data_IF_753361589520
#
_entry.id   IF_753361589520
#
_cell.length_a   1.000
_cell.length_b   1.000
_cell.length_c   1.000
_cell.angle_alpha   90.00
_cell.angle_beta   90.00
_cell.angle_gamma   90.00
#
_symmetry.space_group_name_H-M   'P 1'
#
loop_
_entity.id
_entity.type
_entity.pdbx_description
1 polymer ?
#
# COMPACT_ATOMS: atom_id res chain seq x y z
N UNK A 1 14.95 3.23 33.78
CA UNK A 1 13.60 3.60 34.19
C UNK A 1 14.12 5.28 33.67
N UNK A 2 14.62 5.53 32.56
CA UNK A 2 14.47 6.79 32.39
C UNK A 2 13.97 7.29 31.08
N UNK A 3 13.34 6.58 30.31
CA UNK A 3 12.63 6.99 29.27
C UNK A 3 11.67 7.23 28.90
N UNK A 4 11.25 7.73 30.21
CA UNK A 4 9.34 7.91 30.66
C UNK A 4 8.81 9.52 30.85
N UNK A 5 10.23 10.29 31.02
CA UNK A 5 10.01 11.57 31.52
C UNK A 5 9.96 12.91 30.20
N UNK A 6 10.31 12.60 29.34
CA UNK A 6 10.93 13.29 28.44
C UNK A 6 9.60 13.59 27.15
N UNK A 7 8.94 12.79 26.86
CA UNK A 7 7.48 13.02 25.81
C UNK A 7 6.33 13.79 26.52
N UNK A 8 6.22 13.99 28.08
CA UNK A 8 5.47 14.77 28.62
C UNK A 8 5.51 16.27 28.83
N UNK A 9 6.37 16.53 28.18
CA UNK A 9 6.92 18.17 28.11
C UNK A 9 6.79 18.80 26.51
N UNK A 10 6.66 18.21 25.60
CA UNK A 10 6.56 18.66 24.01
C UNK A 10 4.84 18.57 23.71
N UNK A 11 3.58 18.27 24.67
CA UNK A 11 2.62 18.56 24.18
C UNK A 11 1.91 19.59 24.78
N UNK A 12 2.26 20.32 25.53
CA UNK A 12 1.74 21.80 26.75
C UNK A 12 2.24 22.58 25.65
N UNK A 13 2.95 22.81 24.61
CA UNK A 13 2.81 24.06 23.99
C UNK A 13 2.23 24.68 22.74
N UNK A 14 1.33 24.03 22.54
CA UNK A 14 -0.03 24.46 21.25
C UNK A 14 -1.37 25.03 21.68
N UNK A 15 -1.53 25.52 22.93
CA UNK A 15 -3.19 25.52 22.76
C UNK A 15 -2.85 26.93 23.38
N UNK A 16 -3.42 27.86 22.73
CA UNK A 16 -3.52 29.28 23.07
C UNK A 16 -3.67 30.61 21.96
N UNK A 17 -4.32 30.09 20.83
CA UNK A 17 -4.52 31.13 20.25
C UNK A 17 -6.22 30.75 19.58
N UNK A 18 -7.24 31.07 20.70
CA UNK A 18 -8.63 31.49 20.30
C UNK A 18 -8.70 33.10 20.51
N UNK A 19 -9.78 33.43 19.31
CA UNK A 19 -10.64 34.15 19.48
C UNK A 19 -9.60 35.81 18.35
N UNK A 20 -10.59 35.77 17.39
CA UNK A 20 -10.67 36.47 16.07
C UNK A 20 -11.52 36.19 15.07
N UNK A 21 -12.92 36.33 15.32
CA UNK A 21 -14.23 35.95 14.19
C UNK A 21 -13.61 36.57 12.60
N UNK A 22 -13.63 35.95 12.03
CA UNK A 22 -13.73 36.33 10.37
C UNK A 22 -13.07 35.12 9.42
N UNK A 23 -13.38 33.98 9.22
CA UNK A 23 -12.72 32.93 8.76
C UNK A 23 -13.17 33.25 6.86
N UNK A 24 -12.11 33.70 6.33
CA UNK A 24 -11.72 33.20 4.77
C UNK A 24 -11.75 31.92 4.84
N UNK A 25 -12.40 31.16 3.85
CA UNK A 25 -12.19 30.05 3.41
C UNK A 25 -10.78 29.63 2.84
N UNK A 26 -9.82 30.71 2.45
CA UNK A 26 -8.75 29.77 2.35
C UNK A 26 -7.80 29.90 3.43
N UNK A 27 -7.56 30.23 4.51
CA UNK A 27 -6.89 30.40 5.55
C UNK A 27 -6.93 28.81 6.05
N UNK A 28 -7.90 28.08 6.03
CA UNK A 28 -8.10 26.41 6.65
C UNK A 28 -7.36 25.43 5.79
N UNK A 29 -7.27 26.02 4.56
CA UNK A 29 -7.01 24.84 4.06
C UNK A 29 -5.14 24.74 3.85
N UNK A 30 -4.62 25.95 3.92
CA UNK A 30 -3.10 26.58 4.62
C UNK A 30 -2.43 25.73 5.71
N UNK A 31 -3.73 25.62 6.80
CA UNK A 31 -3.66 24.76 7.88
C UNK A 31 -3.22 23.82 7.73
N UNK A 32 -4.16 23.16 7.28
CA UNK A 32 -4.26 21.52 7.09
C UNK A 32 -2.98 21.02 6.35
N UNK A 33 -2.30 21.76 5.25
CA UNK A 33 -1.53 21.34 4.62
C UNK A 33 0.31 21.89 5.53
N UNK A 34 0.40 22.51 6.34
CA UNK A 34 1.17 23.02 7.02
C UNK A 34 0.78 21.36 8.68
N UNK A 35 0.19 21.44 8.63
CA UNK A 35 0.05 19.82 10.36
C UNK A 35 0.78 19.03 9.44
N UNK A 36 -0.32 18.12 8.03
CA UNK A 36 0.45 17.30 7.33
C UNK A 36 1.12 17.48 6.78
N UNK A 37 2.23 18.44 6.29
CA UNK A 37 3.81 18.33 6.54
C UNK A 37 4.82 18.08 7.89
N UNK A 38 4.11 18.57 8.86
CA UNK A 38 4.79 18.44 10.39
C UNK A 38 4.75 16.66 10.54
N UNK A 39 3.44 16.62 10.46
CA UNK A 39 3.34 15.34 10.82
C UNK A 39 4.11 14.32 10.07
N UNK A 40 4.44 14.29 8.52
CA UNK A 40 5.62 13.46 8.00
C UNK A 40 6.97 13.79 8.62
N UNK A 41 7.12 14.90 8.98
CA UNK A 41 8.47 15.43 9.45
C UNK A 41 8.65 14.89 10.58
N UNK A 42 7.41 14.15 11.42
CA UNK A 42 7.94 13.78 13.04
C UNK A 42 7.99 12.30 12.65
N UNK A 43 7.03 11.84 11.35
CA UNK A 43 7.16 10.45 11.21
C UNK A 43 8.68 10.15 10.51
N UNK A 44 9.56 10.37 10.02
CA UNK A 44 10.60 10.50 9.79
C UNK A 44 11.76 10.61 10.51
N UNK A 45 11.30 11.54 11.58
CA UNK A 45 12.36 11.73 12.36
C UNK A 45 12.16 10.79 13.52
N UNK A 46 11.80 10.06 14.00
CA UNK A 46 10.83 8.83 14.68
C UNK A 46 11.78 7.92 14.31
N UNK A 47 11.39 7.47 12.65
CA UNK A 47 12.24 6.69 11.87
C UNK A 47 14.01 6.81 12.09
N UNK A 48 14.43 7.45 11.84
CA UNK A 48 16.03 8.04 12.14
C UNK A 48 16.30 8.12 13.53
N UNK A 49 15.51 8.35 14.78
CA UNK A 49 15.92 7.60 15.95
C UNK A 49 15.78 6.61 15.92
N UNK A 50 14.91 5.77 15.54
CA UNK A 50 14.79 4.37 16.01
C UNK A 50 15.87 3.13 15.05
N UNK A 51 16.48 3.80 13.72
CA UNK A 51 17.81 3.89 12.96
C UNK A 51 18.83 3.67 14.15
N UNK A 52 19.17 4.78 14.47
CA UNK A 52 20.00 5.25 15.26
C UNK A 52 20.35 4.24 16.51
N UNK A 53 19.21 4.44 16.78
CA UNK A 53 19.41 3.53 18.12
C UNK A 53 19.37 2.07 18.51
N UNK A 54 18.93 1.50 16.89
CA UNK A 54 19.21 -0.11 16.75
C UNK A 54 21.00 0.05 16.68
N UNK A 55 21.51 1.16 15.66
CA UNK A 55 22.91 1.08 15.10
C UNK A 55 23.52 1.12 16.53
N UNK A 56 23.08 1.99 17.68
CA UNK A 56 23.75 1.82 18.96
C UNK A 56 24.07 0.68 19.85
N UNK A 57 22.76 0.63 19.67
CA UNK A 57 22.93 -1.39 19.98
C UNK A 57 23.77 -2.68 19.56
N UNK A 58 23.38 -2.42 18.42
CA UNK A 58 24.77 -3.34 17.71
C UNK A 58 26.15 -2.58 18.00
N UNK A 59 26.78 -1.55 17.94
CA UNK A 59 27.97 -1.01 18.09
C UNK A 59 28.37 -1.35 19.73
N UNK A 60 26.99 -1.08 20.71
CA UNK A 60 27.47 -1.75 22.07
C UNK A 60 27.87 -3.20 21.84
N UNK A 61 26.96 -4.15 21.44
CA UNK A 61 26.93 -5.51 21.07
C UNK A 61 28.59 -6.25 21.01
N UNK A 62 29.27 -5.16 19.62
CA UNK A 62 30.09 -5.67 19.52
C UNK A 62 31.49 -5.01 20.02
N UNK A 63 31.25 -3.57 20.64
CA UNK A 63 32.44 -3.35 21.76
C UNK A 63 32.53 -4.27 22.77
N UNK A 64 31.37 -4.51 23.46
CA UNK A 64 31.23 -6.01 24.63
C UNK A 64 31.82 -7.35 24.04
N UNK A 65 31.85 -7.59 22.72
CA UNK A 65 32.64 -9.23 22.80
C UNK A 65 34.14 -8.79 22.04
N UNK A 66 34.42 -7.36 21.80
CA UNK A 66 35.92 -7.03 21.88
C UNK A 66 36.25 -6.95 22.99
N UNK A 67 35.37 -6.64 24.22
CA UNK A 67 35.85 -6.24 25.77
C UNK A 67 36.05 -7.93 26.66
N UNK A 68 35.05 -8.62 26.10
CA UNK A 68 35.03 -9.85 26.49
C UNK A 68 35.95 -10.63 26.10
N UNK A 69 36.53 -10.55 24.48
CA UNK A 69 38.14 -10.90 24.27
C UNK A 69 39.57 -10.23 24.02
N UNK A 70 39.18 -9.33 24.91
CA UNK A 70 40.38 -8.76 25.90
C UNK A 70 40.30 -9.00 27.47
N UNK A 71 39.40 -9.39 27.67
CA UNK A 71 39.38 -9.77 29.00
C UNK A 71 39.56 -11.26 29.37
N UNK A 72 39.56 -12.16 28.62
CA UNK A 72 39.89 -13.66 28.35
C UNK A 72 41.17 -13.61 27.78
N UNK A 73 41.63 -13.15 26.98
CA UNK A 73 43.41 -12.95 27.14
C UNK A 73 44.13 -12.40 28.05
N UNK A 74 43.35 -11.45 28.65
CA UNK A 74 44.15 -10.92 30.28
C UNK A 74 44.00 -12.14 31.33
N UNK A 75 43.19 -13.09 31.23
CA UNK A 75 42.57 -13.84 32.25
C UNK A 75 43.53 -14.67 31.84
N UNK A 76 44.30 -15.10 30.83
CA UNK A 76 45.02 -16.29 30.81
C UNK A 76 46.52 -16.46 31.00
N UNK A 77 46.91 -15.50 31.55
CA UNK A 77 47.58 -15.14 32.36
C UNK A 77 49.22 -15.79 31.66
N UNK A 78 49.28 -15.82 30.29
CA UNK A 78 50.57 -16.95 30.16
C UNK A 78 50.76 -16.55 28.66
N UNK A 79 51.74 -16.60 27.99
CA UNK A 79 51.62 -15.99 26.48
C UNK A 79 51.30 -17.37 25.65
N UNK A 80 49.83 -17.45 25.23
CA UNK A 80 50.12 -18.66 24.48
C UNK A 80 50.55 -19.38 23.27
N UNK A 81 50.75 -20.89 23.47
CA UNK A 81 51.69 -21.35 23.05
C UNK A 81 51.03 -21.53 21.66
N UNK A 82 51.66 -21.58 20.31
CA UNK A 82 51.24 -20.81 18.98
C UNK A 82 50.10 -21.68 18.42
N UNK A 83 49.72 -23.15 19.03
CA UNK A 83 48.49 -23.86 18.78
C UNK A 83 47.55 -23.02 19.20
N UNK A 84 47.31 -22.98 20.71
CA UNK A 84 46.44 -22.55 21.22
C UNK A 84 45.46 -20.98 20.62
N UNK A 85 46.24 -20.16 19.76
CA UNK A 85 45.70 -18.96 19.03
C UNK A 85 44.96 -19.75 18.10
N UNK A 86 45.26 -20.37 17.22
CA UNK A 86 44.73 -20.55 15.82
C UNK A 86 43.21 -21.27 16.26
N UNK A 87 42.93 -22.20 17.18
CA UNK A 87 41.55 -23.28 17.25
C UNK A 87 40.65 -21.80 18.11
N UNK A 88 41.12 -20.75 18.72
CA UNK A 88 40.84 -19.38 19.62
C UNK A 88 39.83 -18.53 18.11
N UNK A 89 41.10 -18.07 17.23
CA UNK A 89 40.56 -17.36 16.05
C UNK A 89 39.76 -18.14 14.87
N UNK A 90 39.50 -19.49 14.80
CA UNK A 90 38.82 -20.48 13.96
C UNK A 90 37.35 -20.30 14.60
N UNK A 91 37.34 -20.48 16.16
CA UNK A 91 35.93 -20.50 17.01
C UNK A 91 35.15 -19.00 16.31
N UNK A 92 36.27 -17.77 16.64
CA UNK A 92 35.59 -16.35 16.91
C UNK A 92 35.21 -16.44 15.60
N UNK A 93 35.86 -16.82 14.27
CA UNK A 93 35.34 -16.55 12.91
C UNK A 93 34.11 -17.23 12.36
N UNK A 94 33.96 -18.52 12.90
CA UNK A 94 32.81 -18.97 12.88
C UNK A 94 31.59 -18.97 13.83
N UNK A 95 31.95 -18.21 15.17
CA UNK A 95 30.66 -17.62 15.64
C UNK A 95 30.84 -15.88 14.91
N UNK A 96 31.05 -15.36 14.44
CA UNK A 96 30.92 -13.87 13.81
C UNK A 96 30.12 -14.77 12.11
N UNK A 97 30.68 -15.35 11.78
CA UNK A 97 29.57 -16.04 10.40
C UNK A 97 28.40 -16.42 10.54
N UNK A 98 28.32 -16.96 11.97
CA UNK A 98 27.05 -17.48 12.33
C UNK A 98 26.30 -16.07 12.79
N UNK A 99 26.61 -15.16 13.77
CA UNK A 99 26.42 -13.93 13.51
C UNK A 99 25.40 -13.33 12.87
N UNK A 100 26.28 -13.51 11.33
CA UNK A 100 26.02 -12.32 10.37
C UNK A 100 25.06 -13.35 9.52
N UNK A 101 24.90 -14.41 9.21
CA UNK A 101 23.76 -14.93 8.86
C UNK A 101 22.39 -14.95 9.77
N UNK A 102 22.77 -15.20 10.96
CA UNK A 102 21.10 -14.81 11.89
C UNK A 102 20.90 -13.24 11.44
N UNK A 103 21.78 -12.04 11.36
CA UNK A 103 21.41 -11.00 11.37
C UNK A 103 20.82 -10.37 9.60
N UNK A 104 21.33 -11.44 9.02
CA UNK A 104 21.00 -11.41 7.32
C UNK A 104 19.39 -11.73 7.82
N UNK A 105 19.17 -12.81 8.13
CA UNK A 105 17.66 -13.71 8.02
C UNK A 105 16.69 -12.73 8.91
N UNK A 106 17.43 -11.91 9.88
CA UNK A 106 16.10 -11.22 10.58
C UNK A 106 16.21 -9.98 9.58
N UNK A 107 17.14 -9.31 8.88
CA UNK A 107 16.66 -8.29 7.87
C UNK A 107 15.68 -8.84 6.72
N UNK A 108 16.11 -9.86 6.05
CA UNK A 108 15.11 -10.75 5.42
C UNK A 108 13.48 -10.94 5.78
N UNK A 109 13.96 -11.26 6.95
CA UNK A 109 12.19 -11.24 7.94
C UNK A 109 11.69 -9.66 7.90
N UNK A 110 12.31 -8.95 8.11
CA UNK A 110 11.93 -7.78 8.11
C UNK A 110 11.11 -7.31 6.64
N UNK A 111 12.03 -7.12 5.91
CA UNK A 111 11.51 -7.10 4.72
C UNK A 111 10.28 -7.54 3.87
N UNK A 112 10.38 -8.60 4.68
CA UNK A 112 9.07 -9.34 4.23
C UNK A 112 7.97 -8.86 4.93
N UNK A 113 8.23 -8.91 5.77
CA UNK A 113 6.96 -7.90 6.55
C UNK A 113 6.13 -6.74 6.06
N UNK A 114 7.17 -5.98 6.17
CA UNK A 114 7.29 -4.28 5.64
C UNK A 114 6.98 -4.77 3.83
N UNK A 115 7.03 -5.52 3.66
CA UNK A 115 6.32 -5.78 1.86
C UNK A 115 5.08 -5.94 2.04
N UNK A 116 4.81 -7.06 3.54
CA UNK A 116 3.33 -7.59 3.31
C UNK A 116 2.59 -6.44 4.07
N UNK A 117 2.84 -5.63 4.89
CA UNK A 117 1.93 -4.50 5.31
C UNK A 117 1.85 -3.60 4.11
N UNK A 118 2.74 -3.11 3.53
CA UNK A 118 2.79 -2.28 2.17
C UNK A 118 1.95 -2.98 1.35
N UNK A 119 1.77 -3.99 1.00
CA UNK A 119 0.67 -4.67 0.05
C UNK A 119 -0.91 -4.96 1.07
N UNK A 120 -0.45 -4.80 1.56
CA UNK A 120 -1.88 -4.94 2.25
C UNK A 120 -2.94 -3.42 2.72
N UNK A 121 -1.87 -2.58 3.45
CA UNK A 121 -2.44 -0.61 3.07
C UNK A 121 -2.84 -0.37 1.25
N UNK A 122 -2.33 -1.00 0.06
CA UNK A 122 -2.52 -1.31 -0.89
C UNK A 122 -3.69 -1.86 -1.60
N UNK A 123 -4.11 -2.81 -0.44
CA UNK A 123 -5.18 -3.29 -0.80
C UNK A 123 -6.23 -2.61 -0.17
N UNK A 124 -6.42 -1.82 1.07
CA UNK A 124 -7.57 -1.47 1.61
C UNK A 124 -7.43 -0.11 1.04
N UNK A 125 -6.41 0.83 0.14
CA UNK A 125 -6.81 1.85 -0.57
C UNK A 125 -7.47 1.51 -1.72
N UNK A 126 -6.75 0.27 -2.36
CA UNK A 126 -7.51 0.24 -3.67
C UNK A 126 -8.84 -0.24 -3.44
N UNK A 127 -9.32 -0.25 -2.55
CA UNK A 127 -10.66 -1.38 -2.26
C UNK A 127 -11.86 0.06 -1.76
N UNK A 128 -10.88 0.75 -0.85
CA UNK A 128 -11.84 2.55 -0.57
C UNK A 128 -12.20 3.11 -2.05
N UNK A 129 -10.92 3.47 -2.79
CA UNK A 129 -11.13 4.07 -4.10
C UNK A 129 -12.40 3.56 -5.13
N UNK A 130 -12.09 1.73 -4.80
CA UNK A 130 -13.53 1.36 -5.35
C UNK A 130 -14.75 1.80 -5.10
N UNK A 131 -14.70 1.58 -3.72
CA UNK A 131 -15.90 1.86 -3.25
C UNK A 131 -16.88 3.29 -3.61
N UNK A 132 -15.52 4.71 -3.50
CA UNK A 132 -16.41 6.00 -3.84
C UNK A 132 -16.28 6.31 -5.43
N UNK A 133 -15.38 5.42 -5.74
CA UNK A 133 -15.42 5.46 -7.28
C UNK A 133 -17.08 4.67 -7.74
N UNK A 134 -17.82 3.76 -7.19
CA UNK A 134 -19.11 3.19 -7.63
C UNK A 134 -19.62 4.36 -7.01
N UNK A 135 -19.87 4.94 -5.41
CA UNK A 135 -20.45 5.55 -5.08
C UNK A 135 -20.72 6.90 -6.16
N UNK A 136 -19.53 7.36 -6.42
CA UNK A 136 -19.93 8.65 -7.02
C UNK A 136 -20.50 8.59 -8.35
N UNK A 137 -20.08 7.30 -9.50
CA UNK A 137 -21.10 6.94 -10.50
C UNK A 137 -22.67 6.51 -10.34
N UNK A 138 -22.81 6.34 -8.77
CA UNK A 138 -24.31 6.03 -9.11
C UNK A 138 -24.77 7.27 -8.35
N UNK A 139 -23.82 8.33 -7.93
CA UNK A 139 -24.16 9.73 -7.45
C UNK A 139 -24.80 10.99 -9.03
N UNK A 140 -24.00 10.33 -9.86
CA UNK A 140 -23.84 11.24 -10.92
C UNK A 140 -25.01 10.38 -12.16
N UNK A 141 -25.24 9.32 -11.58
CA UNK A 141 -26.42 8.56 -12.74
C UNK A 141 -27.63 8.75 -11.54
N UNK A 142 -27.87 9.08 -10.88
CA UNK A 142 -28.99 9.40 -9.83
C UNK A 142 -29.28 10.84 -10.40
N UNK A 143 -27.99 11.82 -10.15
CA UNK A 143 -28.19 13.39 -10.96
C UNK A 143 -29.06 13.08 -11.91
N UNK A 144 -28.73 12.32 -13.29
CA UNK A 144 -28.47 12.39 -14.82
C UNK A 144 -30.03 11.77 -14.69
N UNK A 145 -30.37 10.77 -13.91
CA UNK A 145 -32.02 10.01 -13.79
C UNK A 145 -33.16 10.44 -13.54
N UNK A 146 -32.76 11.92 -12.32
CA UNK A 146 -33.26 12.26 -11.41
C UNK A 146 -34.01 11.17 -10.47
N UNK A 147 -33.32 10.41 -10.16
CA UNK A 147 -33.46 8.78 -9.38
C UNK A 147 -34.48 9.54 -8.02
N UNK A 148 -35.64 8.97 -7.53
CA UNK A 148 -35.79 9.22 -6.00
C UNK A 148 -34.67 8.42 -5.03
N UNK A 149 -34.89 8.65 -3.91
CA UNK A 149 -34.48 8.32 -2.94
C UNK A 149 -34.57 6.22 -2.46
N UNK A 150 -35.51 6.23 -2.95
CA UNK A 150 -35.89 4.42 -2.98
C UNK A 150 -35.21 4.07 -4.14
N UNK A 151 -35.68 4.51 -5.48
CA UNK A 151 -34.48 4.33 -6.69
C UNK A 151 -32.97 3.89 -7.14
N UNK A 152 -32.63 5.60 -5.79
CA UNK A 152 -31.36 5.38 -5.78
C UNK A 152 -30.67 3.97 -5.37
N UNK A 153 -31.33 3.89 -3.98
CA UNK A 153 -30.77 2.58 -2.92
C UNK A 153 -30.70 1.29 -3.89
N UNK A 154 -32.04 1.15 -4.21
CA UNK A 154 -31.97 -0.06 -5.16
C UNK A 154 -31.36 -0.02 -6.54
N UNK A 155 -30.63 1.14 -7.41
CA UNK A 155 -29.85 1.15 -8.34
C UNK A 155 -28.44 0.77 -7.33
N UNK A 156 -28.20 1.34 -6.41
CA UNK A 156 -26.74 0.84 -5.53
C UNK A 156 -27.19 -0.30 -5.12
N UNK A 157 -27.53 -0.98 -4.76
CA UNK A 157 -27.95 -2.60 -4.57
C UNK A 157 -27.70 -3.06 -5.82
N UNK A 158 -28.58 -2.70 -6.66
CA UNK A 158 -28.11 -3.55 -7.91
C UNK A 158 -26.16 -3.65 -8.65
N UNK A 159 -26.08 -2.33 -8.26
CA UNK A 159 -24.57 -1.69 -8.77
C UNK A 159 -23.73 -2.96 -7.88
N UNK A 160 -23.82 -3.15 -6.71
CA UNK A 160 -23.21 -3.74 -5.99
C UNK A 160 -23.22 -4.98 -6.52
N UNK A 161 -24.05 -5.94 -6.03
CA UNK A 161 -24.44 -7.61 -6.87
C UNK A 161 -23.81 -7.40 -8.38
N UNK A 162 -24.00 -6.70 -8.78
CA UNK A 162 -23.03 -6.89 -10.61
C UNK A 162 -21.24 -6.78 -10.50
N UNK A 163 -21.05 -5.62 -9.58
CA UNK A 163 -19.53 -5.63 -9.64
C UNK A 163 -18.99 -6.78 -8.91
N UNK A 164 -20.15 -7.31 -7.51
CA UNK A 164 -19.40 -8.72 -6.81
C UNK A 164 -19.72 -9.88 -7.68
N UNK A 165 -20.99 -10.21 -8.83
CA UNK A 165 -20.74 -11.23 -9.66
C UNK A 165 -19.52 -11.23 -10.87
N UNK A 166 -19.00 -9.98 -11.46
CA UNK A 166 -17.76 -9.86 -12.23
C UNK A 166 -17.21 -9.88 -11.54
N UNK A 167 -16.51 -9.48 -10.29
CA UNK A 167 -15.06 -10.01 -9.30
C UNK A 167 -15.50 -11.67 -9.25
N UNK A 168 -16.56 -12.27 -8.99
CA UNK A 168 -16.57 -13.52 -8.74
C UNK A 168 -15.82 -14.43 -9.97
N UNK A 169 -16.35 -13.96 -10.96
CA UNK A 169 -15.92 -14.46 -12.51
C UNK A 169 -14.46 -14.27 -12.79
N UNK A 170 -14.32 -13.16 -12.22
CA UNK A 170 -12.60 -12.84 -12.51
C UNK A 170 -11.93 -13.57 -11.74
N UNK A 171 -12.35 -13.75 -10.41
CA UNK A 171 -11.66 -14.44 -9.23
C UNK A 171 -11.41 -16.64 -9.46
N UNK A 172 -12.85 -16.72 -9.96
CA UNK A 172 -12.68 -18.24 -10.62
C UNK A 172 -11.88 -18.32 -11.57
N UNK A 173 -11.46 -17.48 -12.60
CA UNK A 173 -11.22 -17.86 -13.76
C UNK A 173 -9.39 -17.60 -13.35
N UNK A 174 -8.92 -16.95 -12.43
CA UNK A 174 -7.93 -16.59 -12.17
C UNK A 174 -7.61 -18.32 -10.90
N UNK A 175 -8.35 -18.33 -10.48
CA UNK A 175 -7.97 -19.97 -9.26
C UNK A 175 -8.24 -20.93 -10.56
N UNK A 176 -8.73 -21.20 -11.41
CA UNK A 176 -8.97 -22.40 -12.18
C UNK A 176 -7.36 -22.58 -13.27
N UNK A 177 -7.05 -21.16 -13.72
CA UNK A 177 -5.84 -21.25 -14.42
C UNK A 177 -5.96 -21.72 -15.74
N UNK A 178 -7.24 -22.05 -16.16
CA UNK A 178 -8.00 -21.35 -17.41
C UNK A 178 -8.78 -19.99 -17.73
N UNK A 179 -7.99 -19.35 -18.63
CA UNK A 179 -8.51 -18.05 -18.77
C UNK A 179 -9.12 -18.06 -20.27
N UNK A 180 -10.34 -18.86 -19.98
CA UNK A 180 -11.18 -18.53 -21.22
C UNK A 180 -11.79 -17.22 -21.75
N UNK A 181 -11.12 -16.53 -22.97
CA UNK A 181 -11.88 -15.63 -23.06
C UNK A 181 -13.46 -15.37 -23.05
N UNK A 182 -13.77 -16.34 -24.08
CA UNK A 182 -15.34 -16.51 -24.96
C UNK A 182 -16.01 -16.98 -23.12
N UNK A 183 -15.65 -17.87 -22.35
CA UNK A 183 -16.58 -18.11 -21.22
C UNK A 183 -16.56 -16.48 -20.23
N UNK A 184 -15.54 -15.86 -20.22
CA UNK A 184 -15.29 -14.50 -19.60
C UNK A 184 -16.49 -13.74 -19.58
N UNK A 185 -16.31 -13.58 -21.32
CA UNK A 185 -17.16 -13.01 -22.26
C UNK A 185 -18.68 -13.17 -21.64
N UNK A 186 -19.18 -14.56 -22.22
CA UNK A 186 -19.93 -14.79 -22.57
C UNK A 186 -20.64 -14.27 -20.11
N UNK A 187 -20.27 -14.48 -19.52
CA UNK A 187 -20.16 -14.35 -18.32
C UNK A 187 -20.87 -12.96 -17.74
N UNK A 188 -20.00 -11.90 -18.05
CA UNK A 188 -20.07 -10.86 -17.85
C UNK A 188 -21.16 -9.91 -18.70
N UNK A 189 -21.66 -10.98 -20.16
CA UNK A 189 -22.37 -10.46 -20.93
C UNK A 189 -24.25 -10.69 -20.08
N UNK A 190 -24.19 -11.82 -19.80
CA UNK A 190 -24.75 -12.36 -18.69
C UNK A 190 -25.18 -11.29 -17.20
N UNK A 191 -24.16 -11.20 -16.81
CA UNK A 191 -23.91 -10.08 -15.16
C UNK A 191 -25.14 -8.68 -15.73
N UNK A 192 -24.48 -8.34 -17.14
CA UNK A 192 -25.04 -7.31 -17.51
C UNK A 192 -26.48 -6.88 -17.81
N UNK A 193 -26.93 -8.43 -18.45
CA UNK A 193 -28.21 -9.06 -19.33
C UNK A 193 -29.26 -8.67 -17.92
N UNK A 194 -28.25 -9.53 -16.53
CA UNK A 194 -29.40 -9.64 -15.49
C UNK A 194 -29.80 -8.31 -15.09
N UNK A 195 -28.47 -7.05 -14.56
CA UNK A 195 -28.40 -6.02 -14.41
C UNK A 195 -29.76 -4.99 -15.05
N UNK A 196 -29.67 -5.54 -16.51
CA UNK A 196 -30.40 -4.36 -17.87
C UNK A 196 -31.82 -4.71 -16.70
N UNK A 197 -32.04 -6.43 -16.87
CA UNK A 197 -33.41 -6.52 -16.39
C UNK A 197 -33.94 -5.99 -14.98
N UNK A 198 -33.41 -5.87 -13.80
CA UNK A 198 -33.51 -5.56 -12.19
C UNK A 198 -33.25 -3.71 -13.34
N UNK A 199 -32.86 -3.37 -13.69
CA UNK A 199 -32.90 -1.76 -13.82
C UNK A 199 -34.50 -1.75 -14.54
N UNK A 200 -35.02 -2.11 -15.17
CA UNK A 200 -36.18 -2.11 -15.87
C UNK A 200 -37.17 -1.70 -15.78
N UNK A 201 -36.87 -2.70 -14.20
CA UNK A 201 -37.90 -3.00 -13.11
C UNK A 201 -37.89 -2.27 -12.28
N UNK A 202 -37.39 -1.24 -12.17
CA UNK A 202 -36.79 -0.08 -11.01
C UNK A 202 -37.19 1.18 -12.34
N UNK A 203 -36.78 1.25 -13.04
CA UNK A 203 -36.69 2.82 -13.64
C UNK A 203 -38.20 2.93 -14.67
N UNK A 204 -38.58 3.75 -14.88
CA UNK A 204 -39.56 4.29 -15.93
C UNK A 204 -39.01 4.11 -16.95
N UNK A 205 -40.12 4.25 -18.27
CA UNK A 205 -39.51 4.06 -19.74
C UNK A 205 -38.59 5.11 -19.88
N UNK A 206 -39.05 6.33 -19.82
CA UNK A 206 -37.95 7.62 -20.32
C UNK A 206 -36.96 7.44 -19.35
N UNK A 207 -36.89 6.76 -17.73
CA UNK A 207 -35.33 6.80 -17.29
C UNK A 207 -34.82 6.01 -17.78
N UNK A 208 -35.20 4.81 -18.05
CA UNK A 208 -34.69 3.16 -18.82
C UNK A 208 -34.04 3.81 -20.09
N UNK A 209 -34.79 4.55 -20.88
CA UNK A 209 -34.01 5.71 -22.23
C UNK A 209 -33.04 5.88 -21.85
N UNK A 210 -33.09 7.10 -21.05
CA UNK A 210 -31.91 7.53 -20.99
C UNK A 210 -30.74 6.87 -20.06
N UNK A 211 -31.27 6.00 -19.47
CA UNK A 211 -30.07 4.77 -19.09
C UNK A 211 -28.93 4.47 -19.86
N UNK A 212 -29.77 3.57 -21.21
CA UNK A 212 -29.25 3.11 -21.71
C UNK A 212 -27.97 4.29 -23.27
N UNK A 213 -28.80 5.33 -23.29
CA UNK A 213 -27.78 6.16 -23.77
C UNK A 213 -26.83 6.24 -22.93
N UNK A 214 -26.34 6.49 -21.44
CA UNK A 214 -25.56 6.53 -21.13
C UNK A 214 -25.04 5.24 -20.71
N UNK A 215 -25.07 4.42 -21.34
CA UNK A 215 -23.98 3.11 -21.18
C UNK A 215 -23.67 2.85 -22.15
N UNK A 216 -24.13 3.14 -23.65
CA UNK A 216 -23.70 3.05 -24.79
C UNK A 216 -22.15 3.22 -25.12
N UNK A 217 -21.81 4.40 -24.04
CA UNK A 217 -19.88 4.90 -24.92
C UNK A 217 -19.61 3.59 -24.19
N UNK A 218 -20.07 2.98 -23.00
CA UNK A 218 -19.30 2.05 -21.92
C UNK A 218 -19.30 0.39 -22.92
N UNK A 219 -20.65 0.38 -22.92
CA UNK A 219 -20.63 -1.05 -24.17
C UNK A 219 -19.97 -0.57 -25.29
N UNK A 220 -19.82 0.40 -25.87
CA UNK A 220 -18.66 0.57 -27.10
C UNK A 220 -16.96 -0.13 -26.63
N UNK A 221 -16.83 0.85 -24.94
CA UNK A 221 -15.22 0.35 -24.62
C UNK A 221 -15.42 -0.96 -24.57
N UNK A 222 -16.37 -1.96 -24.02
CA UNK A 222 -16.58 -3.24 -23.81
C UNK A 222 -16.36 -3.71 -24.93
N UNK A 223 -17.14 -3.59 -26.65
CA UNK A 223 -16.99 -4.52 -27.52
C UNK A 223 -15.79 -4.35 -28.09
N UNK A 224 -14.99 -2.98 -27.87
CA UNK A 224 -13.72 -2.70 -28.53
C UNK A 224 -12.72 -3.84 -27.45
N UNK A 225 -12.91 -3.94 -26.17
CA UNK A 225 -12.08 -4.34 -25.64
C UNK A 225 -12.28 -6.10 -26.19
N UNK A 226 -13.41 -6.56 -26.24
CA UNK A 226 -13.75 -8.08 -26.83
C UNK A 226 -12.91 -7.77 -28.56
N UNK A 227 -12.85 -7.03 -29.24
CA UNK A 227 -11.91 -7.24 -30.38
C UNK A 227 -10.35 -6.97 -30.21
N UNK A 228 -10.00 -6.96 -28.85
CA UNK A 228 -8.43 -6.47 -28.47
C UNK A 228 -7.79 -7.47 -28.62
N UNK A 229 -6.86 -8.16 -29.24
CA UNK A 229 -6.56 -9.37 -29.25
C UNK A 229 -5.13 -9.03 -27.75
N UNK A 230 -5.33 -9.26 -27.26
CA UNK A 230 -4.41 -9.41 -25.86
C UNK A 230 -3.73 -10.51 -25.73
N UNK A 231 -3.79 -11.69 -26.69
CA UNK A 231 -3.02 -12.82 -27.20
C UNK A 231 -1.20 -12.24 -27.73
N UNK A 232 -1.18 -11.44 -28.38
CA UNK A 232 -0.64 -10.54 -29.17
C UNK A 232 0.84 -9.73 -27.88
N UNK A 233 1.52 -10.47 -27.76
CA UNK A 233 2.60 -10.22 -26.80
C UNK A 233 3.65 -8.96 -27.19
N UNK A 234 3.27 -7.64 -26.61
CA UNK A 234 4.03 -6.86 -26.47
C UNK A 234 4.88 -6.80 -25.01
N UNK A 235 5.56 -8.03 -24.57
CA UNK A 235 6.55 -8.10 -23.21
C UNK A 235 7.71 -6.85 -23.71
N UNK A 236 7.40 -5.64 -23.73
CA UNK A 236 8.16 -4.69 -23.84
C UNK A 236 8.16 -3.79 -22.71
N UNK A 237 8.60 -4.54 -21.71
CA UNK A 237 10.14 -4.40 -21.37
C UNK A 237 10.19 -2.90 -21.32
N UNK A 238 10.09 -2.90 -19.58
CA UNK A 238 11.11 -1.50 -18.71
C UNK A 238 12.13 -1.28 -19.35
N UNK A 239 12.55 0.25 -20.25
CA UNK A 239 13.33 0.40 -20.80
C UNK A 239 13.54 2.29 -20.91
N UNK A 240 14.46 2.89 -19.49
CA UNK A 240 14.97 4.12 -19.78
C UNK A 240 14.10 4.97 -19.73
N UNK A 241 13.82 5.80 -18.37
CA UNK A 241 13.60 7.36 -18.29
C UNK A 241 14.43 7.40 -16.80
N UNK A 242 15.74 7.92 -16.69
CA UNK A 242 16.72 8.15 -16.20
C UNK A 242 18.03 8.24 -16.61
N UNK A 243 18.25 8.69 -17.66
CA UNK A 243 19.93 8.70 -17.82
C UNK A 243 19.77 10.62 -17.98
N UNK A 244 20.21 11.16 -16.70
CA UNK A 244 20.91 12.02 -16.54
C UNK A 244 21.91 12.32 -17.07
N UNK A 245 22.45 12.93 -18.56
CA UNK A 245 23.97 13.39 -18.86
C UNK A 245 23.74 14.95 -19.20
N UNK A 246 24.44 15.23 -18.07
CA UNK A 246 24.96 16.56 -17.94
C UNK A 246 26.17 16.35 -18.51
N UNK A 247 26.25 16.79 -19.59
CA UNK A 247 26.75 18.61 -19.10
C UNK A 247 28.56 18.58 -18.89
N UNK A 248 29.54 18.86 -20.01
CA UNK A 248 30.90 19.08 -19.71
C UNK A 248 31.74 19.75 -20.76
N UNK A 249 31.47 20.81 -20.91
CA UNK A 249 32.80 21.06 -22.20
C UNK A 249 33.91 21.49 -21.47
#
# INVERSE_FOLDING_TARGET
>A
MIRYTLTCMLLAGVVLVSGCTGSSPEADEAGSQALSSLEKRVTEMEQIISGLTAELERLRVQNAGMQRSFEAMAKRGGAPADGDVAELVEAAVAAELKAREELQQQQEAQQRDERRQQAEQRRQQAEERRREATQQRIDEMSEVLALDEGQQEQLKEIATQAQGTIRDVFQKMRSDGSFDRDAMTAAIDAVIQDSETAMKEILSEEQFAKYQEEQEPIRQIWEGLRNMNFGQGRRGGGGNRGGNQAGGD
#
